data_IF_054518546712
#
_entry.id   IF_054518546712
#
_cell.length_a   1.000
_cell.length_b   1.000
_cell.length_c   1.000
_cell.angle_alpha   90.00
_cell.angle_beta   90.00
_cell.angle_gamma   90.00
#
_symmetry.space_group_name_H-M   'P 1'
#
loop_
_entity.id
_entity.type
_entity.pdbx_description
1 polymer ?
#
# COMPACT_ATOMS: atom_id res chain seq x y z
N UNK A 1 2.37 -15.00 -16.23
CA UNK A 1 2.39 -13.50 -16.63
C UNK A 1 1.98 -12.53 -16.06
N UNK A 2 3.15 -12.09 -15.15
CA UNK A 2 2.51 -10.92 -14.19
C UNK A 2 2.32 -9.63 -14.97
N UNK A 3 1.28 -9.05 -15.26
CA UNK A 3 0.68 -7.75 -15.84
C UNK A 3 1.74 -6.42 -15.09
N UNK A 4 2.39 -5.80 -16.30
CA UNK A 4 3.26 -4.55 -15.17
C UNK A 4 2.11 -3.67 -14.91
N UNK A 5 0.72 -3.93 -14.73
CA UNK A 5 0.09 -2.75 -14.36
C UNK A 5 -0.45 -2.94 -12.72
N UNK A 6 0.29 -4.32 -11.89
CA UNK A 6 -0.06 -4.08 -10.75
C UNK A 6 0.58 -3.44 -9.87
N UNK A 7 1.70 -2.67 -9.99
CA UNK A 7 2.87 -1.72 -9.24
C UNK A 7 2.64 -0.60 -9.09
N UNK A 8 1.40 -0.15 -9.74
CA UNK A 8 1.77 1.61 -9.18
C UNK A 8 0.72 2.30 -9.18
N UNK A 9 -0.54 1.59 -8.28
CA UNK A 9 -1.90 2.16 -7.60
C UNK A 9 -1.71 3.64 -7.62
N UNK A 10 -1.10 3.85 -6.09
CA UNK A 10 -0.79 5.05 -5.47
C UNK A 10 0.03 6.05 -6.54
N UNK A 11 0.71 5.68 -7.39
CA UNK A 11 0.92 6.49 -8.33
C UNK A 11 -0.47 6.82 -9.36
N UNK A 12 -1.05 6.19 -9.71
CA UNK A 12 -1.84 5.88 -10.68
C UNK A 12 -3.46 6.99 -10.16
N UNK A 13 -3.88 6.44 -8.48
CA UNK A 13 -4.41 7.44 -8.06
C UNK A 13 -4.10 8.98 -7.82
N UNK A 14 -3.01 9.22 -8.12
CA UNK A 14 -2.18 10.58 -8.03
C UNK A 14 -2.47 11.03 -9.36
N UNK A 15 -2.43 10.41 -10.55
CA UNK A 15 -2.11 10.77 -12.01
C UNK A 15 -3.99 11.10 -12.07
N UNK A 16 -5.11 10.51 -11.27
CA UNK A 16 -6.13 10.48 -11.56
C UNK A 16 -6.87 11.54 -11.83
N UNK A 17 -6.38 12.66 -10.82
CA UNK A 17 -6.86 14.06 -10.87
C UNK A 17 -6.30 15.10 -10.82
N UNK A 18 -6.31 15.68 -12.12
CA UNK A 18 -5.87 17.37 -12.29
C UNK A 18 -6.11 18.60 -10.86
N UNK A 19 -7.11 17.81 -9.82
CA UNK A 19 -7.55 18.64 -8.59
C UNK A 19 -6.72 18.20 -7.50
N UNK A 20 -6.36 19.45 -7.15
CA UNK A 20 -5.81 19.91 -5.78
C UNK A 20 -6.86 19.11 -4.24
N UNK A 21 -7.53 17.75 -4.64
CA UNK A 21 -7.65 17.40 -3.70
C UNK A 21 -6.83 16.03 -3.51
N UNK A 22 -6.67 15.35 -4.35
CA UNK A 22 -5.64 14.48 -4.35
C UNK A 22 -3.99 14.86 -3.41
N UNK A 23 -3.39 16.29 -3.62
CA UNK A 23 -2.46 16.42 -2.91
C UNK A 23 -3.33 16.95 -1.30
N UNK A 24 -4.86 16.70 -1.08
CA UNK A 24 -5.33 17.15 0.09
C UNK A 24 -5.46 15.32 1.36
N UNK A 25 -5.30 14.20 0.41
CA UNK A 25 -4.89 13.02 1.24
C UNK A 25 -3.52 12.79 1.80
N UNK A 26 -3.76 12.44 3.02
CA UNK A 26 -2.87 12.41 4.12
C UNK A 26 -1.73 11.12 3.88
N UNK A 27 -2.49 10.05 3.19
CA UNK A 27 -1.47 8.84 2.81
C UNK A 27 -0.61 9.18 1.35
N UNK A 28 -1.13 9.83 0.55
CA UNK A 28 -0.25 9.98 -0.55
C UNK A 28 0.47 10.79 0.22
N UNK A 29 0.50 12.52 0.73
CA UNK A 29 1.38 13.06 0.97
C UNK A 29 2.43 12.51 1.97
N UNK A 30 2.29 11.46 2.60
CA UNK A 30 3.42 10.54 3.63
C UNK A 30 3.92 9.57 2.77
N UNK A 31 3.39 9.39 1.76
CA UNK A 31 3.88 7.85 0.89
C UNK A 31 4.88 8.64 0.11
N UNK A 32 4.55 9.71 -0.41
CA UNK A 32 5.85 10.61 -1.59
C UNK A 32 6.89 11.30 -0.93
N UNK A 33 6.07 12.31 0.01
CA UNK A 33 6.75 12.98 0.40
C UNK A 33 7.24 12.97 2.09
N UNK A 34 6.89 11.67 2.84
CA UNK A 34 8.11 11.22 3.91
C UNK A 34 8.21 9.93 3.97
N UNK A 35 7.55 8.72 3.58
CA UNK A 35 8.08 7.02 3.94
C UNK A 35 8.74 7.10 2.49
N UNK A 36 8.44 7.74 1.16
CA UNK A 36 10.06 7.31 0.10
C UNK A 36 11.06 7.99 0.42
N UNK A 37 11.17 9.25 1.22
CA UNK A 37 12.65 10.03 0.98
C UNK A 37 13.95 9.03 1.38
N UNK A 38 14.78 9.90 0.98
CA UNK A 38 15.95 9.04 1.07
C UNK A 38 16.41 9.11 3.16
N UNK A 39 17.26 8.22 3.01
CA UNK A 39 17.80 8.29 4.50
C UNK A 39 18.81 9.55 4.71
N UNK A 40 19.37 10.23 3.47
CA UNK A 40 19.81 11.32 3.03
C UNK A 40 19.13 12.59 2.70
N UNK A 41 17.72 12.68 2.70
CA UNK A 41 17.23 13.73 2.45
C UNK A 41 16.76 15.38 3.93
N UNK A 42 16.80 14.51 4.91
CA UNK A 42 16.49 15.28 5.89
C UNK A 42 17.65 15.24 7.46
N UNK A 43 18.45 16.47 8.00
CA UNK A 43 18.89 16.29 8.63
C UNK A 43 18.12 15.13 9.80
N UNK A 44 16.69 15.24 10.08
CA UNK A 44 16.49 14.59 11.39
C UNK A 44 16.32 12.88 10.24
N UNK A 45 15.86 12.72 10.22
CA UNK A 45 15.66 11.23 8.63
C UNK A 45 17.17 10.95 9.01
N UNK A 46 18.77 11.66 8.69
CA UNK A 46 19.56 11.10 8.96
C UNK A 46 20.04 10.23 10.15
N UNK A 47 19.65 10.86 10.94
CA UNK A 47 19.60 10.28 12.60
C UNK A 47 19.03 8.72 12.83
N UNK A 48 17.90 8.27 12.51
CA UNK A 48 17.25 7.32 12.48
C UNK A 48 17.56 6.43 11.41
N UNK A 49 18.30 6.30 10.34
CA UNK A 49 19.35 5.54 9.52
C UNK A 49 20.29 4.87 9.60
N UNK A 50 20.34 3.48 10.20
CA UNK A 50 21.41 2.76 11.05
C UNK A 50 22.40 2.94 9.88
N UNK A 51 23.92 1.94 10.15
CA UNK A 51 24.43 2.04 9.28
C UNK A 51 24.34 0.81 8.68
N UNK A 52 24.38 -0.09 7.64
CA UNK A 52 24.59 -1.11 6.74
C UNK A 52 24.58 -2.47 7.25
N UNK A 53 25.41 -2.37 8.02
CA UNK A 53 26.08 -4.13 8.96
C UNK A 53 25.00 -4.47 9.48
N UNK A 54 23.90 -3.29 10.25
CA UNK A 54 22.57 -3.94 10.53
C UNK A 54 21.52 -4.96 9.71
N UNK A 55 21.98 -4.81 8.35
CA UNK A 55 21.14 -5.52 8.00
C UNK A 55 21.78 -6.55 6.90
N UNK A 56 22.60 -7.08 7.03
CA UNK A 56 23.28 -8.27 6.10
C UNK A 56 22.89 -9.78 5.90
N UNK A 57 21.87 -9.96 6.97
CA UNK A 57 20.12 -10.98 6.59
C UNK A 57 19.51 -10.81 5.80
N UNK A 58 19.48 -9.62 5.37
CA UNK A 58 18.50 -9.22 4.11
C UNK A 58 19.37 -9.09 2.66
N UNK A 59 18.62 -9.75 1.87
CA UNK A 59 19.34 -9.12 0.69
C UNK A 59 19.82 -7.62 -0.39
N UNK A 60 21.05 -7.78 -0.20
CA UNK A 60 21.48 -6.06 -0.23
C UNK A 60 20.39 -5.53 -1.67
N UNK A 61 19.82 -5.83 -2.11
CA UNK A 61 18.56 -5.09 -2.97
C UNK A 61 17.55 -4.42 -2.20
N UNK A 62 17.63 -5.02 -0.96
CA UNK A 62 16.16 -4.52 -0.27
C UNK A 62 16.98 -3.78 0.75
N UNK A 63 18.21 -3.81 1.38
CA UNK A 63 18.47 -2.55 2.59
C UNK A 63 17.72 -1.09 2.78
N UNK A 64 17.80 -0.81 1.44
CA UNK A 64 17.58 0.82 1.27
C UNK A 64 16.26 0.81 1.50
N UNK A 65 15.27 -0.01 1.75
CA UNK A 65 14.10 -0.01 2.08
C UNK A 65 13.48 -0.37 3.11
N UNK A 66 14.30 -1.33 3.85
CA UNK A 66 14.61 -1.82 5.15
C UNK A 66 14.93 -0.82 6.31
N UNK A 67 16.04 0.19 5.73
CA UNK A 67 16.57 1.08 6.45
C UNK A 67 15.42 2.50 5.75
N UNK A 68 14.38 2.68 5.58
CA UNK A 68 13.62 3.34 4.94
C UNK A 68 12.20 2.76 6.48
N UNK A 69 12.14 1.64 6.10
CA UNK A 69 11.12 0.90 6.99
C UNK A 69 11.49 1.47 8.52
N UNK A 70 12.63 0.84 8.79
CA UNK A 70 13.15 1.55 10.22
C UNK A 70 13.22 3.16 10.94
N UNK A 71 13.36 3.48 10.28
CA UNK A 71 13.51 5.25 9.70
C UNK A 71 12.22 5.86 10.24
N UNK A 72 10.86 5.09 9.41
CA UNK A 72 9.86 5.94 9.03
C UNK A 72 9.02 5.40 10.39
N UNK A 73 8.99 3.86 10.99
CA UNK A 73 8.73 3.46 12.04
C UNK A 73 8.81 4.39 13.37
N UNK A 74 10.40 4.50 13.57
CA UNK A 74 11.15 5.04 14.68
C UNK A 74 10.36 6.92 14.70
N UNK A 75 10.35 7.13 13.32
CA UNK A 75 10.19 8.84 13.12
C UNK A 75 8.26 8.75 13.33
N UNK A 76 7.39 7.84 13.31
CA UNK A 76 6.14 7.76 13.59
C UNK A 76 6.05 8.15 15.36
N UNK A 77 6.91 7.64 16.21
CA UNK A 77 6.99 6.79 17.52
C UNK A 77 7.74 7.80 18.29
N UNK A 78 8.76 8.81 17.62
CA UNK A 78 9.71 9.51 18.50
C UNK A 78 9.07 10.96 18.75
N UNK A 79 8.24 10.81 20.06
CA UNK A 79 7.65 12.21 20.90
C UNK A 79 8.73 13.22 20.79
N UNK A 80 9.77 13.14 20.84
CA UNK A 80 11.07 13.71 21.22
C UNK A 80 11.28 14.31 20.02
N UNK A 81 11.89 14.29 18.99
CA UNK A 81 11.92 15.28 17.72
C UNK A 81 10.20 14.90 17.05
N UNK A 82 9.35 15.72 17.47
CA UNK A 82 8.02 15.80 16.62
C UNK A 82 7.93 15.06 15.58
N UNK A 83 7.63 14.63 14.78
CA UNK A 83 7.24 14.12 14.01
C UNK A 83 6.18 15.24 13.03
N UNK A 84 6.91 15.94 12.67
CA UNK A 84 6.24 17.15 12.24
C UNK A 84 5.91 17.22 10.65
N UNK A 85 4.86 16.39 10.87
CA UNK A 85 4.17 15.86 9.50
C UNK A 85 2.55 16.92 10.02
N UNK A 86 2.50 17.90 9.17
CA UNK A 86 1.40 18.33 9.82
C UNK A 86 -0.11 17.78 8.61
N UNK A 87 0.51 16.87 8.05
CA UNK A 87 -1.46 16.39 8.23
C UNK A 87 -1.75 15.10 8.45
N UNK A 88 -1.03 14.27 9.74
CA UNK A 88 -1.63 13.39 10.21
C UNK A 88 -0.95 13.27 11.68
N UNK A 89 -1.51 13.17 13.01
CA UNK A 89 -0.91 12.84 13.69
C UNK A 89 -1.13 11.53 14.31
N UNK A 90 -2.28 11.16 14.34
CA UNK A 90 -3.45 10.02 14.90
C UNK A 90 -2.40 8.60 14.69
N UNK A 91 -1.07 8.11 15.43
CA UNK A 91 -0.39 6.96 15.32
C UNK A 91 -1.33 6.14 14.58
N UNK A 92 -2.38 5.32 15.00
CA UNK A 92 -3.24 4.23 14.60
C UNK A 92 -3.12 4.87 13.02
N UNK A 93 -3.66 5.81 12.70
CA UNK A 93 -3.64 5.94 10.85
C UNK A 93 -2.66 6.00 10.37
N UNK A 94 -1.20 6.64 10.94
CA UNK A 94 0.06 6.87 10.83
C UNK A 94 0.79 5.22 10.50
N UNK A 95 0.66 4.08 11.16
CA UNK A 95 0.95 3.13 11.36
C UNK A 95 -0.06 1.97 9.77
N UNK A 96 -1.56 2.86 9.94
CA UNK A 96 -2.12 1.56 8.07
C UNK A 96 -1.13 2.43 7.49
N UNK A 97 -0.77 3.66 7.05
CA UNK A 97 -0.57 4.50 6.16
C UNK A 97 1.24 3.95 5.90
N UNK A 98 2.06 3.58 7.03
CA UNK A 98 3.36 3.04 7.11
C UNK A 98 3.06 1.69 7.01
N UNK A 99 1.57 0.91 7.20
CA UNK A 99 1.75 -0.59 6.39
C UNK A 99 1.59 -0.12 4.98
N UNK A 100 0.26 0.06 5.01
CA UNK A 100 -0.02 0.16 3.00
C UNK A 100 1.45 0.65 2.07
N UNK A 101 2.68 1.52 2.79
CA UNK A 101 3.47 1.51 1.96
C UNK A 101 4.25 0.63 2.15
N UNK A 102 4.72 -0.18 2.63
CA UNK A 102 5.87 -1.45 3.16
C UNK A 102 5.37 -2.51 2.56
N UNK A 103 3.82 -2.50 2.37
CA UNK A 103 3.48 -3.66 1.45
C UNK A 103 3.91 -3.48 -0.04
N UNK A 104 3.09 -2.69 -0.56
CA UNK A 104 3.44 -1.52 -1.80
C UNK A 104 4.81 -1.94 -2.57
N UNK A 105 5.90 -1.08 -1.66
CA UNK A 105 7.05 -1.75 -1.59
C UNK A 105 7.85 -2.67 -1.77
N UNK A 106 7.24 -3.57 -1.15
CA UNK A 106 7.67 -5.33 -0.97
C UNK A 106 6.90 -6.11 -2.43
N UNK A 107 5.84 -5.40 -2.76
CA UNK A 107 5.11 -6.29 -3.69
C UNK A 107 5.78 -5.49 -5.02
N UNK A 108 6.05 -4.00 -5.55
CA UNK A 108 6.63 -3.47 -5.87
C UNK A 108 8.35 -4.00 -6.59
N UNK A 109 8.75 -4.33 -5.77
CA UNK A 109 10.13 -4.87 -5.29
C UNK A 109 10.35 -6.13 -5.85
N UNK A 110 9.18 -6.64 -5.90
CA UNK A 110 8.83 -8.43 -6.50
C UNK A 110 10.24 -9.10 -5.70
N UNK A 111 9.76 -8.69 -4.12
CA UNK A 111 10.66 -9.64 -3.52
C UNK A 111 10.40 -11.40 -3.16
N UNK A 112 11.15 -12.25 -3.68
CA UNK A 112 11.09 -13.69 -3.21
C UNK A 112 10.09 -14.15 -1.76
N UNK A 113 9.55 -15.06 -1.99
CA UNK A 113 9.39 -15.09 -0.57
C UNK A 113 10.35 -16.09 0.91
N UNK A 114 11.59 -16.01 0.37
CA UNK A 114 13.05 -15.76 1.10
C UNK A 114 12.67 -14.79 1.34
N UNK A 115 13.18 -13.44 0.48
CA UNK A 115 13.58 -12.31 0.79
C UNK A 115 12.37 -11.41 1.78
N UNK A 116 10.86 -11.82 1.75
CA UNK A 116 10.32 -11.53 2.64
C UNK A 116 10.28 -12.05 3.81
N UNK A 117 10.86 -13.23 3.83
CA UNK A 117 10.86 -13.92 5.04
C UNK A 117 12.29 -13.28 5.83
N UNK A 118 13.13 -13.07 5.84
CA UNK A 118 14.04 -12.82 6.39
C UNK A 118 14.00 -11.29 6.88
N UNK A 119 13.50 -10.58 5.80
CA UNK A 119 13.15 -8.72 5.83
C UNK A 119 12.14 -9.05 7.33
N UNK A 120 10.98 -9.82 7.77
CA UNK A 120 10.23 -9.68 8.93
C UNK A 120 10.65 -10.37 9.85
N UNK A 121 11.77 -11.70 10.09
CA UNK A 121 12.83 -12.10 10.94
C UNK A 121 13.36 -11.26 11.12
N UNK A 122 14.25 -10.26 10.77
CA UNK A 122 15.22 -9.23 11.12
C UNK A 122 14.58 -8.34 11.94
N UNK A 123 13.30 -7.89 11.56
CA UNK A 123 12.62 -6.75 12.33
C UNK A 123 11.96 -7.85 13.95
N UNK A 124 11.61 -8.75 13.72
CA UNK A 124 11.32 -9.61 15.11
C UNK A 124 12.40 -9.11 16.15
N UNK A 125 13.48 -9.64 15.46
CA UNK A 125 14.54 -9.53 16.14
C UNK A 125 14.92 -8.20 16.83
N UNK A 126 14.54 -7.36 16.06
CA UNK A 126 15.32 -5.95 16.29
C UNK A 126 14.18 -5.34 17.14
N UNK A 127 12.57 -5.48 17.08
CA UNK A 127 11.51 -4.13 17.11
C UNK A 127 11.88 -4.13 18.52
N UNK A 128 12.04 -5.00 19.38
CA UNK A 128 11.98 -4.41 20.81
C UNK A 128 13.29 -3.39 21.34
N UNK A 129 14.35 -3.99 20.77
CA UNK A 129 15.60 -2.90 20.77
C UNK A 129 15.31 -1.17 19.94
N UNK A 130 14.76 -1.74 19.00
CA UNK A 130 14.73 -0.08 18.15
C UNK A 130 13.89 0.72 18.56
N UNK A 131 12.44 0.08 18.73
CA UNK A 131 10.84 0.64 19.28
C UNK A 131 10.06 0.03 20.39
N UNK A 132 11.32 -0.29 21.68
CA UNK A 132 10.27 -1.23 22.40
C UNK A 132 8.30 -0.16 22.58
N UNK A 133 8.37 0.97 22.66
CA UNK A 133 7.15 1.64 22.59
C UNK A 133 6.20 1.44 21.65
N UNK A 134 6.87 1.03 20.17
CA UNK A 134 5.89 0.43 19.20
C UNK A 134 4.88 0.15 19.20
N UNK A 135 3.56 0.90 18.93
CA UNK A 135 2.23 -0.12 19.13
C UNK A 135 1.95 -0.58 17.20
N UNK A 136 2.68 -0.21 16.30
CA UNK A 136 2.61 -0.81 15.04
C UNK A 136 2.70 -2.01 14.95
N UNK A 137 2.14 -3.00 14.68
CA UNK A 137 2.64 -4.46 14.41
C UNK A 137 2.52 -5.04 13.01
N UNK A 138 3.29 -5.77 12.51
CA UNK A 138 3.54 -5.91 11.39
C UNK A 138 3.25 -7.87 11.65
N UNK A 139 2.01 -8.32 11.55
CA UNK A 139 1.74 -9.52 11.30
C UNK A 139 1.45 -10.57 10.28
N UNK A 140 1.54 -9.94 9.42
CA UNK A 140 1.13 -10.74 7.79
C UNK A 140 2.82 -11.40 7.20
N UNK A 141 2.99 -12.37 7.81
CA UNK A 141 4.50 -13.49 7.70
C UNK A 141 4.43 -14.06 6.16
N UNK A 142 3.31 -14.24 5.86
CA UNK A 142 2.89 -14.57 4.44
C UNK A 142 3.01 -14.01 3.36
N UNK A 143 3.65 -14.44 2.38
CA UNK A 143 3.91 -13.46 1.38
C UNK A 143 2.32 -13.01 0.29
N UNK A 144 1.68 -14.59 0.01
CA UNK A 144 0.29 -14.71 -0.51
C UNK A 144 -0.85 -13.52 -0.34
N UNK A 145 -0.79 -14.12 1.40
CA UNK A 145 -1.60 -13.12 2.44
C UNK A 145 -1.35 -11.86 2.40
N UNK A 146 -0.57 -10.90 1.84
CA UNK A 146 -0.20 -9.71 2.14
C UNK A 146 -0.64 -9.34 0.42
N UNK A 147 -0.39 -9.73 -0.21
CA UNK A 147 -0.50 -9.30 -1.79
C UNK A 147 -2.01 -9.22 -1.85
N UNK A 148 -3.11 -10.43 -1.07
CA UNK A 148 -4.19 -10.22 -1.02
C UNK A 148 -4.88 -9.32 -0.71
N UNK A 149 -4.10 -9.21 0.94
CA UNK A 149 -4.53 -8.31 1.75
C UNK A 149 -4.25 -6.37 1.78
N UNK A 150 -3.27 -6.60 0.55
CA UNK A 150 -3.22 -5.16 -0.57
C UNK A 150 -4.06 -4.94 -1.71
N UNK A 151 -4.67 -6.14 -2.23
CA UNK A 151 -5.83 -5.82 -3.22
C UNK A 151 -6.83 -5.43 -2.39
N UNK A 152 -7.08 -5.66 -1.35
CA UNK A 152 -8.23 -5.24 -0.44
C UNK A 152 -8.21 -3.85 -0.67
N UNK A 153 -7.06 -3.38 0.31
CA UNK A 153 -6.79 -2.06 0.39
C UNK A 153 -6.55 -0.89 -0.84
N UNK A 154 -6.41 -1.51 -2.15
CA UNK A 154 -6.19 -1.02 -3.13
C UNK A 154 -7.93 -0.52 -3.92
N UNK A 155 -8.37 -1.38 -3.08
CA UNK A 155 -9.92 -1.41 -3.58
C UNK A 155 -10.85 -0.22 -2.64
N UNK A 156 -10.73 -0.17 -1.29
CA UNK A 156 -10.85 0.16 0.22
C UNK A 156 -10.44 1.84 -0.65
N UNK A 157 -9.16 2.33 -0.84
CA UNK A 157 -8.94 3.47 -1.21
C UNK A 157 -9.86 4.04 -2.63
N UNK A 158 -9.77 3.48 -3.49
CA UNK A 158 -10.93 3.75 -4.66
C UNK A 158 -12.40 3.97 -3.51
N UNK A 159 -12.76 3.31 -3.04
CA UNK A 159 -14.28 3.07 -2.21
C UNK A 159 -14.14 4.54 -1.74
N UNK A 160 -13.57 4.56 -0.37
CA UNK A 160 -13.02 6.14 0.07
C UNK A 160 -13.02 7.26 -0.63
N UNK A 161 -12.03 7.20 -1.56
CA UNK A 161 -12.02 8.07 -2.99
C UNK A 161 -13.66 8.23 -3.41
N UNK A 162 -14.43 7.49 -3.88
CA UNK A 162 -15.50 7.99 -4.67
C UNK A 162 -16.85 7.46 -3.92
N UNK A 163 -16.46 6.67 -2.86
CA UNK A 163 -18.11 6.38 -2.06
C UNK A 163 -19.26 5.16 -2.45
N UNK A 164 -18.97 4.88 -3.80
CA UNK A 164 -19.71 4.46 -4.50
C UNK A 164 -18.87 3.46 -5.61
N UNK A 165 -19.20 1.87 -6.13
CA UNK A 165 -18.21 1.27 -7.16
C UNK A 165 -19.35 1.94 -8.49
N UNK A 166 -20.18 2.24 -8.94
CA UNK A 166 -20.72 3.06 -9.95
C UNK A 166 -19.61 3.98 -10.17
N UNK A 167 -19.71 5.37 -9.17
CA UNK A 167 -18.22 6.40 -9.50
C UNK A 167 -17.01 5.80 -9.47
N UNK A 168 -16.65 4.47 -9.03
CA UNK A 168 -15.44 4.09 -9.44
C UNK A 168 -15.36 3.62 -10.62
N UNK A 169 -16.33 2.70 -11.26
CA UNK A 169 -16.19 2.36 -12.52
C UNK A 169 -15.71 3.48 -13.68
N UNK A 170 -17.22 4.45 -13.23
CA UNK A 170 -17.11 5.63 -14.25
C UNK A 170 -15.20 6.19 -14.75
N UNK A 171 -14.91 6.67 -13.49
CA UNK A 171 -13.22 7.03 -13.49
C UNK A 171 -12.32 5.89 -13.72
N UNK A 172 -12.46 4.75 -13.99
CA UNK A 172 -11.43 3.97 -13.92
C UNK A 172 -12.00 2.68 -15.35
N UNK A 173 -13.47 2.63 -15.59
CA UNK A 173 -13.32 2.05 -17.05
C UNK A 173 -12.54 1.56 -18.18
N UNK A 174 -12.18 2.84 -18.62
CA UNK A 174 -11.38 3.38 -19.84
C UNK A 174 -9.66 2.78 -19.39
N UNK A 175 -9.20 2.64 -18.24
CA UNK A 175 -7.89 2.83 -17.66
C UNK A 175 -7.32 1.83 -17.85
N UNK A 176 -5.81 1.18 -18.07
CA UNK A 176 -5.41 0.01 -17.95
C UNK A 176 -5.34 -0.77 -16.83
N UNK A 177 -5.45 -0.65 -15.85
CA UNK A 177 -5.62 -0.56 -14.16
C UNK A 177 -7.19 -0.91 -13.76
N UNK A 178 -8.23 -0.69 -14.75
CA UNK A 178 -9.10 -1.24 -14.43
C UNK A 178 -9.58 -2.43 -14.20
N UNK A 179 -9.04 -3.48 -14.85
CA UNK A 179 -9.33 -5.20 -14.25
C UNK A 179 -8.53 -5.28 -13.30
N UNK A 180 -7.56 -4.82 -12.89
CA UNK A 180 -6.86 -4.79 -11.17
C UNK A 180 -7.66 -4.50 -10.57
N UNK A 181 -8.52 -2.99 -10.59
CA UNK A 181 -9.57 -2.80 -9.12
C UNK A 181 -10.77 -3.57 -9.39
N UNK A 182 -11.14 -3.73 -10.51
CA UNK A 182 -12.12 -5.36 -10.82
C UNK A 182 -11.93 -6.44 -10.06
N UNK A 183 -10.93 -6.65 -9.93
CA UNK A 183 -10.35 -7.85 -9.42
C UNK A 183 -9.98 -7.85 -8.07
N UNK A 184 -9.77 -6.78 -7.55
CA UNK A 184 -9.92 -6.28 -5.91
C UNK A 184 -10.78 -6.41 -5.11
N UNK A 185 -11.85 -5.90 -5.98
CA UNK A 185 -13.33 -5.90 -5.06
C UNK A 185 -13.94 -6.86 -5.15
N UNK A 186 -13.08 -7.97 -5.85
CA UNK A 186 -13.73 -9.21 -5.95
C UNK A 186 -12.78 -10.03 -4.49
N UNK A 187 -11.74 -9.61 -3.98
CA UNK A 187 -10.73 -9.89 -3.11
C UNK A 187 -11.23 -9.12 -1.48
N UNK A 188 -11.88 -8.13 -1.85
CA UNK A 188 -12.16 -6.98 -0.97
C UNK A 188 -13.47 -8.17 -0.32
N UNK A 189 -14.95 -8.09 -1.20
CA UNK A 189 -15.62 -8.53 -0.94
C UNK A 189 -15.75 -9.82 -0.23
N UNK A 190 -14.78 -10.67 -0.60
CA UNK A 190 -14.38 -12.11 -0.44
C UNK A 190 -13.74 -11.70 1.62
N UNK A 191 -13.27 -10.99 1.39
CA UNK A 191 -12.18 -10.60 2.77
C UNK A 191 -14.15 -10.24 4.08
N UNK A 192 -14.66 -9.66 3.50
CA UNK A 192 -15.48 -9.41 4.24
C UNK A 192 -16.14 -10.49 4.60
N UNK A 193 -16.68 -11.91 4.00
CA UNK A 193 -17.20 -12.89 4.45
C UNK A 193 -16.30 -13.90 4.87
N UNK A 194 -15.13 -13.83 4.42
CA UNK A 194 -13.98 -14.89 4.92
C UNK A 194 -13.19 -14.54 6.48
N UNK A 195 -13.33 -13.45 6.48
CA UNK A 195 -13.13 -12.86 7.74
C UNK A 195 -13.87 -13.10 8.61
N UNK A 196 -15.08 -12.77 8.58
CA UNK A 196 -16.15 -12.87 9.87
C UNK A 196 -15.47 -14.21 10.54
N UNK A 197 -15.20 -15.39 10.49
CA UNK A 197 -14.88 -16.30 10.90
C UNK A 197 -13.44 -16.84 11.14
N UNK A 198 -12.90 -16.09 10.26
CA UNK A 198 -11.59 -16.54 10.12
C UNK A 198 -10.57 -15.86 11.04
N UNK A 199 -10.21 -16.15 12.37
CA UNK A 199 -8.96 -15.81 12.92
C UNK A 199 -7.28 -15.42 12.50
N UNK A 200 -6.99 -15.78 11.18
CA UNK A 200 -6.01 -15.30 10.54
C UNK A 200 -5.16 -13.89 10.57
N UNK A 201 -4.02 -13.87 11.07
CA UNK A 201 -3.06 -12.59 11.23
C UNK A 201 -4.07 -11.20 10.07
N UNK A 202 -4.23 -11.69 8.54
CA UNK A 202 -4.12 -10.97 7.47
C UNK A 202 -5.99 -10.53 7.69
N UNK A 203 -6.81 -11.55 8.31
CA UNK A 203 -8.47 -11.30 8.70
C UNK A 203 -7.98 -10.38 9.69
N UNK A 204 -7.59 -10.18 10.82
CA UNK A 204 -7.83 -9.51 12.06
C UNK A 204 -6.76 -8.37 11.57
N UNK A 205 -5.99 -7.82 11.16
CA UNK A 205 -5.82 -6.55 10.46
C UNK A 205 -6.51 -6.15 9.11
N UNK A 206 -7.17 -6.56 8.71
CA UNK A 206 -8.49 -5.97 8.20
C UNK A 206 -9.19 -5.84 8.28
N UNK A 207 -9.96 -6.23 9.58
CA UNK A 207 -11.02 -6.05 10.59
C UNK A 207 -10.50 -4.39 11.74
N UNK A 208 -9.21 -4.82 12.04
CA UNK A 208 -8.69 -3.46 13.38
C UNK A 208 -8.71 -2.57 12.17
N UNK A 209 -8.60 -2.44 10.85
CA UNK A 209 -8.53 -1.17 9.95
C UNK A 209 -9.85 -0.35 10.11
N UNK A 210 -10.97 -0.90 10.49
CA UNK A 210 -12.61 -0.79 10.44
C UNK A 210 -12.72 0.02 8.93
N UNK A 211 -12.59 -1.09 7.75
CA UNK A 211 -12.47 -0.79 6.58
C UNK A 211 -14.24 -0.96 6.45
N UNK A 212 -15.17 0.20 5.49
CA UNK A 212 -15.98 0.13 5.25
C UNK A 212 -17.07 -0.90 4.76
N UNK A 213 -17.96 -1.17 5.09
CA UNK A 213 -18.48 -2.73 4.14
C UNK A 213 -18.73 -2.18 3.14
N UNK A 214 -18.73 -2.86 1.61
CA UNK A 214 -19.83 -2.71 0.47
C UNK A 214 -21.08 -2.71 1.19
N UNK A 215 -21.55 -1.37 0.63
CA UNK A 215 -23.11 -1.54 1.01
C UNK A 215 -23.77 -2.23 0.17
N UNK A 216 -25.01 -2.58 0.65
CA UNK A 216 -26.12 -4.43 -0.33
C UNK A 216 -26.77 -3.22 -1.47
N UNK A 217 -26.34 -2.15 -1.44
CA UNK A 217 -27.00 -0.95 -2.60
C UNK A 217 -25.93 -1.13 -3.69
N UNK A 218 -24.62 -1.48 -3.65
CA UNK A 218 -23.34 -1.16 -4.16
C UNK A 218 -22.68 -2.30 -4.88
N UNK A 219 -23.67 -3.13 -5.18
CA UNK A 219 -23.01 -4.60 -5.91
C UNK A 219 -23.29 -3.86 -7.68
N UNK A 220 -22.89 -2.38 -7.99
CA UNK A 220 -22.61 -2.38 -9.17
C UNK A 220 -21.23 -3.45 -9.71
N UNK A 221 -21.55 -3.63 -10.83
CA UNK A 221 -19.95 -4.48 -11.68
C UNK A 221 -19.08 -3.10 -11.68
N UNK A 222 -17.60 -3.28 -11.47
CA UNK A 222 -16.69 -2.61 -12.49
C UNK A 222 -16.49 -2.93 -14.05
N UNK A 223 -16.78 -2.84 -14.58
CA UNK A 223 -16.53 -2.87 -15.98
C UNK A 223 -15.88 -2.33 -16.99
N UNK A 224 -14.58 -3.18 -17.38
CA UNK A 224 -13.24 -2.62 -17.81
C UNK A 224 -13.74 -2.67 -19.64
N UNK A 225 -13.76 -1.59 -20.00
CA UNK A 225 -13.78 -1.41 -21.44
C UNK A 225 -12.71 -2.41 -21.63
N UNK A 226 -12.93 -3.02 -22.32
CA UNK A 226 -11.42 -4.02 -23.67
C UNK A 226 -10.80 -3.65 -24.52
N UNK A 227 -9.38 -3.80 -24.02
CA UNK A 227 -8.28 -2.73 -25.05
C UNK A 227 -9.05 -2.72 -26.47
N UNK A 228 -9.96 -2.45 -26.87
CA UNK A 228 -9.98 -1.97 -28.47
C UNK A 228 -8.74 -1.57 -29.05
N UNK A 229 -7.99 -1.88 -29.10
CA UNK A 229 -6.92 -1.59 -30.02
C UNK A 229 -7.77 -1.40 -31.60
N UNK A 230 -8.02 -0.67 -31.38
CA UNK A 230 -8.20 -0.09 -33.22
C UNK A 230 -7.11 -0.99 -33.89
N UNK A 231 -8.24 -2.26 -34.28
CA UNK A 231 -7.34 -2.83 -35.39
C UNK A 231 -7.41 -1.52 -36.70
N UNK A 232 -6.73 -1.27 -37.27
CA UNK A 232 -6.66 -0.02 -38.54
C UNK A 232 -7.62 -0.51 -39.38
N UNK A 233 -8.59 -0.63 -39.37
CA UNK A 233 -9.65 -0.84 -40.82
C UNK A 233 -8.79 0.03 -41.20
N UNK A 234 -8.16 0.24 -42.27
CA UNK A 234 -8.11 0.02 -44.21
C UNK A 234 -8.99 1.40 -44.13
N UNK A 235 -8.22 2.46 -45.41
CA UNK A 235 -8.74 2.57 -46.54
C UNK A 235 -7.27 2.59 -47.54
N UNK A 236 -8.13 2.40 -48.72
CA UNK A 236 -7.40 2.22 -49.82
C UNK A 236 -7.25 3.31 -51.02
N UNK A 237 -6.00 3.18 -51.73
CA UNK A 237 -6.21 3.66 -53.44
C UNK A 237 -5.21 4.34 -53.25
N UNK A 238 -4.11 4.94 -54.07
CA UNK A 238 -4.12 4.32 -55.72
C UNK A 238 -3.07 3.07 -56.19
#
# INVERSE_FOLDING_TARGET
>A
MINRAEIFIVKKIVNMKNNEEVTKNNLIRLYYGYFNDACTSRSIAYSYCKSLDNYKSVAPRIWELYKKFERNLLLIYDKSKKFHNKWEMNEEKLCFYLKYWIYDQLISKKVTKTEYANFWNLWDMRKSEICPTCNCEFKIKNLSNLIQLKKAYDYYLFLDAYKKTSKINDQISDKNYCKYIEDSKVVYSSFEYTCEKDPAEYCKEFKENNLPRIDEEDYDSISCQSDLRHEPISERGI
#
